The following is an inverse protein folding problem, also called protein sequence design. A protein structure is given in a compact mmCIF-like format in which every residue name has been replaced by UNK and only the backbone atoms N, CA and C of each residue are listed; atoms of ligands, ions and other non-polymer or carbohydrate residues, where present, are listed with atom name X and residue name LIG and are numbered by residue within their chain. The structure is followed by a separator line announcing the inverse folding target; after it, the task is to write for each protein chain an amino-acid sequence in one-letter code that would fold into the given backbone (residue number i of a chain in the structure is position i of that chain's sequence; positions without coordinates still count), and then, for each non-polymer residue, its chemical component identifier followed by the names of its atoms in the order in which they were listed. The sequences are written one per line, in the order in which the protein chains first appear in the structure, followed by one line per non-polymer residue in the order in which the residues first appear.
data_IF_954480541072
#
_entry.id   IF_954480541072
#
_cell.length_a   1.000
_cell.length_b   1.000
_cell.length_c   1.000
_cell.angle_alpha   90.00
_cell.angle_beta   90.00
_cell.angle_gamma   90.00
#
_symmetry.space_group_name_H-M   'P 1'
#
loop_
_entity.id
_entity.type
_entity.pdbx_description
1 polymer ?
#
# COMPACT_ATOMS: atom_id res chain seq x y z
N UNK A 1 16.16 -19.99 -10.92
CA UNK A 1 15.51 -21.06 -12.05
C UNK A 1 16.63 -21.83 -12.78
N UNK A 2 15.87 -22.64 -13.32
CA UNK A 2 17.12 -23.86 -14.16
C UNK A 2 16.61 -23.27 -15.72
N UNK A 3 17.97 -23.62 -16.30
CA UNK A 3 17.98 -22.98 -17.60
C UNK A 3 16.84 -23.75 -18.69
N UNK A 4 16.54 -25.05 -18.47
CA UNK A 4 15.41 -25.63 -19.17
C UNK A 4 14.17 -24.96 -19.15
N UNK A 5 13.71 -24.18 -17.75
CA UNK A 5 12.73 -23.64 -17.98
C UNK A 5 12.43 -22.40 -18.84
N UNK A 6 13.36 -21.64 -18.36
CA UNK A 6 13.71 -20.34 -19.53
C UNK A 6 13.26 -20.58 -20.74
N UNK A 7 14.11 -21.49 -21.09
CA UNK A 7 13.61 -22.19 -22.60
C UNK A 7 12.39 -22.43 -23.04
N UNK A 8 11.65 -23.02 -22.25
CA UNK A 8 11.20 -23.86 -22.68
C UNK A 8 9.51 -22.31 -22.61
N UNK A 9 9.25 -21.56 -21.59
CA UNK A 9 8.54 -20.65 -21.19
C UNK A 9 8.87 -19.73 -22.82
N UNK A 10 10.41 -19.61 -23.49
CA UNK A 10 10.94 -18.89 -24.20
C UNK A 10 10.04 -19.15 -25.68
N UNK A 11 10.32 -20.37 -25.86
CA UNK A 11 9.88 -21.29 -27.10
C UNK A 11 8.25 -21.54 -27.49
N UNK A 12 7.76 -21.59 -26.12
CA UNK A 12 6.26 -22.35 -26.43
C UNK A 12 5.40 -21.60 -25.86
N UNK A 13 5.95 -20.85 -24.57
CA UNK A 13 4.40 -19.76 -23.91
C UNK A 13 4.66 -18.14 -24.37
N UNK A 14 5.84 -18.09 -24.10
CA UNK A 14 5.47 -16.21 -24.45
C UNK A 14 5.17 -15.73 -25.72
N UNK A 15 5.35 -16.32 -26.77
CA UNK A 15 4.69 -16.33 -28.36
C UNK A 15 3.39 -16.32 -28.20
N UNK A 16 2.78 -16.99 -27.32
CA UNK A 16 1.09 -17.61 -27.55
C UNK A 16 -0.08 -16.40 -26.45
N UNK A 17 1.00 -16.01 -25.28
CA UNK A 17 0.89 -15.44 -24.05
C UNK A 17 0.12 -13.84 -24.78
N UNK A 18 -0.81 -13.21 -24.46
CA UNK A 18 -1.16 -11.81 -24.13
C UNK A 18 -1.99 -11.37 -23.24
N UNK A 19 -0.80 -10.67 -22.37
CA UNK A 19 -1.57 -10.31 -21.03
C UNK A 19 -3.00 -9.87 -20.91
N UNK A 20 -3.53 -9.08 -22.30
CA UNK A 20 -4.08 -8.16 -22.13
C UNK A 20 -5.65 -9.11 -22.01
N UNK A 21 -5.48 -10.65 -22.21
CA UNK A 21 -6.51 -11.23 -22.32
C UNK A 21 -6.37 -12.88 -21.24
N UNK A 22 -5.73 -12.53 -20.38
CA UNK A 22 -5.64 -13.37 -18.90
C UNK A 22 -5.57 -12.22 -17.69
N UNK A 23 -6.58 -12.50 -16.64
CA UNK A 23 -6.88 -11.86 -15.35
C UNK A 23 -5.72 -11.98 -14.69
N UNK A 24 -4.80 -13.11 -14.59
CA UNK A 24 -3.45 -12.84 -14.09
C UNK A 24 -2.68 -11.32 -13.43
N UNK A 25 -2.86 -10.56 -15.03
CA UNK A 25 -2.58 -9.95 -14.30
C UNK A 25 -3.18 -8.68 -15.02
N UNK A 26 -4.04 -8.57 -14.39
CA UNK A 26 -5.64 -7.27 -14.69
C UNK A 26 -5.09 -6.38 -13.45
N UNK A 27 -4.28 -7.08 -12.30
CA UNK A 27 -3.84 -6.25 -11.14
C UNK A 27 -2.52 -5.04 -11.77
N UNK A 28 -2.52 -5.33 -13.20
CA UNK A 28 -1.50 -4.10 -13.70
C UNK A 28 -1.80 -2.99 -15.31
N UNK A 29 -2.99 -3.49 -14.75
CA UNK A 29 -4.33 -2.94 -15.63
C UNK A 29 -3.68 -2.43 -17.85
N UNK A 30 -3.41 -4.16 -17.99
CA UNK A 30 -2.67 -3.64 -19.30
C UNK A 30 -3.72 -3.41 -20.18
N UNK A 31 -3.35 -2.37 -20.84
CA UNK A 31 -4.27 -2.05 -22.46
C UNK A 31 -3.08 -2.00 -22.97
N UNK A 32 -4.04 -2.71 -24.91
CA UNK A 32 -3.40 -2.94 -25.56
C UNK A 32 -3.12 -1.35 -26.51
N UNK A 33 -1.98 -1.50 -26.99
CA UNK A 33 -1.50 -0.40 -27.97
C UNK A 33 -2.15 -0.56 -29.15
N UNK A 34 -2.16 0.64 -29.89
CA UNK A 34 -2.91 0.82 -31.16
C UNK A 34 -2.29 -0.26 -32.21
N UNK A 35 -0.36 -0.60 -31.75
CA UNK A 35 0.09 -1.37 -33.01
C UNK A 35 -0.22 -3.06 -32.54
N UNK A 36 -1.00 -3.17 -31.87
CA UNK A 36 -1.85 -4.83 -31.17
C UNK A 36 -0.48 -5.49 -30.97
N UNK A 37 0.89 -5.29 -31.15
CA UNK A 37 2.11 -5.87 -30.52
C UNK A 37 2.28 -5.48 -29.39
N UNK A 38 2.28 -4.44 -28.19
CA UNK A 38 2.54 -4.17 -27.06
C UNK A 38 1.64 -4.07 -25.92
N UNK A 39 1.45 -3.90 -25.15
CA UNK A 39 0.30 -3.16 -24.08
C UNK A 39 1.07 -2.35 -23.38
N UNK A 40 0.52 -1.05 -22.73
CA UNK A 40 0.85 -0.04 -21.70
C UNK A 40 0.87 -0.97 -20.18
N UNK A 41 1.12 -1.10 -19.15
CA UNK A 41 0.83 -1.20 -17.71
C UNK A 41 1.40 -1.13 -16.77
N UNK A 42 0.98 -0.85 -15.63
CA UNK A 42 1.49 -0.41 -14.40
C UNK A 42 2.74 -1.25 -13.98
N UNK A 43 3.92 -0.65 -14.02
CA UNK A 43 5.23 -1.13 -13.23
C UNK A 43 5.00 -1.69 -12.22
N UNK A 44 5.39 -3.61 -11.55
CA UNK A 44 5.41 -4.30 -11.19
C UNK A 44 6.27 -3.97 -9.98
N UNK A 45 7.09 -3.61 -10.72
CA UNK A 45 8.12 -2.54 -9.13
C UNK A 45 8.37 -1.63 -8.86
N UNK A 46 7.86 -0.92 -9.63
CA UNK A 46 7.76 0.88 -9.08
C UNK A 46 6.22 1.74 -9.20
N UNK A 47 5.70 1.02 -9.62
CA UNK A 47 4.10 1.44 -9.64
C UNK A 47 3.74 3.03 -10.42
N UNK A 48 4.47 3.16 -11.60
CA UNK A 48 4.77 4.01 -11.83
C UNK A 48 3.76 3.20 -13.89
N UNK A 49 3.53 4.45 -14.57
CA UNK A 49 2.14 4.08 -15.11
C UNK A 49 3.17 4.06 -16.75
N UNK A 50 4.34 4.01 -16.53
CA UNK A 50 5.22 4.03 -18.11
C UNK A 50 5.84 2.64 -18.05
N UNK A 51 5.20 1.51 -17.97
CA UNK A 51 5.70 0.32 -18.48
C UNK A 51 5.15 -0.45 -19.35
N UNK A 52 5.50 -1.11 -20.40
CA UNK A 52 5.19 -1.61 -21.46
C UNK A 52 5.73 -3.19 -21.60
N UNK A 53 4.85 -3.99 -21.93
CA UNK A 53 5.23 -5.46 -22.21
C UNK A 53 4.85 -5.51 -24.10
N UNK A 54 5.51 -6.38 -24.91
CA UNK A 54 5.92 -6.63 -25.92
C UNK A 54 5.28 -7.97 -25.98
N UNK A 55 4.03 -8.35 -26.84
CA UNK A 55 3.40 -9.72 -26.75
C UNK A 55 4.74 -10.30 -27.01
N UNK A 56 4.99 -11.79 -26.90
CA UNK A 56 6.17 -12.90 -27.14
C UNK A 56 7.12 -12.19 -26.54
N UNK A 57 7.71 -11.79 -25.14
CA UNK A 57 9.07 -11.47 -24.60
C UNK A 57 8.54 -11.76 -23.17
N UNK A 58 9.64 -12.63 -22.46
CA UNK A 58 9.62 -12.45 -21.32
C UNK A 58 9.47 -11.78 -20.07
N UNK A 59 9.17 -10.65 -20.90
CA UNK A 59 9.60 -9.12 -19.37
C UNK A 59 8.95 -8.03 -19.99
N UNK A 60 8.37 -7.47 -18.69
CA UNK A 60 7.57 -6.13 -18.70
C UNK A 60 8.93 -5.06 -18.72
N UNK A 61 9.00 -4.11 -19.42
CA UNK A 61 9.92 -2.95 -19.15
C UNK A 61 9.53 -1.72 -18.73
N UNK A 62 9.71 -1.19 -18.13
CA UNK A 62 9.23 0.09 -17.78
C UNK A 62 10.51 1.24 -17.77
N UNK A 63 9.90 2.68 -18.11
CA UNK A 63 10.55 3.40 -19.19
C UNK A 63 11.32 4.53 -17.38
N UNK A 64 10.34 4.42 -16.78
CA UNK A 64 10.47 5.29 -15.41
C UNK A 64 11.82 4.60 -14.52
N UNK A 65 11.61 2.91 -14.19
CA UNK A 65 12.77 2.81 -13.48
C UNK A 65 13.77 1.82 -14.40
N UNK A 66 13.83 1.65 -15.43
CA UNK A 66 14.67 1.18 -16.13
C UNK A 66 14.77 -0.67 -15.90
N UNK A 67 13.59 -1.02 -14.96
CA UNK A 67 13.70 -1.87 -14.38
C UNK A 67 12.99 -2.87 -15.76
N UNK A 68 13.91 -4.16 -16.00
CA UNK A 68 13.31 -5.48 -16.55
C UNK A 68 12.32 -6.44 -16.09
N UNK A 69 11.35 -6.69 -15.30
CA UNK A 69 10.53 -7.61 -14.57
C UNK A 69 9.87 -8.30 -15.45
N UNK A 70 10.57 -10.11 -15.04
CA UNK A 70 10.17 -10.74 -16.25
C UNK A 70 8.71 -11.59 -15.71
N UNK A 71 7.70 -11.76 -16.28
CA UNK A 71 6.12 -11.97 -16.18
C UNK A 71 6.23 -13.28 -14.46
N UNK A 72 7.03 -13.64 -14.79
CA UNK A 72 7.14 -14.52 -13.40
C UNK A 72 7.36 -14.22 -11.74
N UNK A 73 8.09 -12.84 -12.05
CA UNK A 73 8.34 -12.15 -11.00
C UNK A 73 7.40 -11.32 -10.52
N UNK A 74 6.82 -10.76 -11.91
CA UNK A 74 5.86 -9.70 -12.10
C UNK A 74 4.60 -10.43 -11.02
N UNK A 75 4.76 -11.57 -11.58
CA UNK A 75 2.90 -12.06 -10.80
C UNK A 75 3.83 -12.72 -8.94
N UNK A 76 5.02 -13.16 -8.88
CA UNK A 76 5.46 -13.27 -7.59
C UNK A 76 4.96 -11.72 -6.61
N UNK A 77 5.03 -10.58 -7.12
CA UNK A 77 4.87 -9.10 -6.34
C UNK A 77 3.29 -9.29 -6.87
N UNK A 78 2.61 -9.61 -7.51
CA UNK A 78 1.12 -9.07 -7.38
C UNK A 78 0.54 -10.07 -6.98
N UNK A 79 0.54 -11.56 -6.29
CA UNK A 79 0.04 -12.33 -5.76
C UNK A 79 0.48 -12.65 -4.75
N UNK A 80 2.19 -12.43 -4.10
CA UNK A 80 3.15 -12.76 -3.07
C UNK A 80 2.72 -14.25 -3.13
N UNK A 81 3.48 -15.40 -4.50
CA UNK A 81 3.50 -16.38 -4.54
C UNK A 81 4.99 -16.66 -5.05
N UNK A 82 5.40 -17.99 -4.40
CA UNK A 82 6.45 -18.76 -4.72
C UNK A 82 6.70 -18.66 -6.56
N UNK A 83 8.26 -18.16 -7.27
CA UNK A 83 8.57 -18.70 -8.16
C UNK A 83 7.85 -19.48 -8.57
N UNK A 84 7.83 -20.84 -8.33
CA UNK A 84 7.02 -22.12 -8.80
C UNK A 84 5.61 -21.88 -9.01
N UNK A 85 4.98 -21.78 -8.09
CA UNK A 85 3.89 -21.43 -7.86
C UNK A 85 3.47 -20.20 -9.22
N UNK A 86 4.05 -19.05 -9.29
CA UNK A 86 3.93 -18.64 -10.22
C UNK A 86 3.95 -19.07 -11.89
N UNK A 87 5.28 -19.70 -11.80
CA UNK A 87 5.61 -19.97 -13.39
C UNK A 87 4.42 -21.50 -13.54
N UNK A 88 4.09 -22.03 -12.01
CA UNK A 88 2.76 -23.34 -12.61
C UNK A 88 1.39 -21.97 -12.87
N UNK A 89 0.96 -21.39 -12.74
CA UNK A 89 -0.08 -20.47 -12.76
C UNK A 89 0.20 -19.98 -14.18
N UNK A 90 1.25 -19.59 -14.69
CA UNK A 90 1.17 -19.19 -15.83
C UNK A 90 0.96 -19.67 -17.11
N UNK A 91 1.55 -21.12 -17.00
CA UNK A 91 1.75 -22.53 -17.52
C UNK A 91 -0.09 -22.86 -17.82
N UNK A 92 -0.68 -23.09 -16.83
CA UNK A 92 -1.66 -23.22 -16.34
C UNK A 92 -2.58 -22.35 -17.15
N UNK A 93 -2.88 -21.42 -17.39
CA UNK A 93 -3.53 -20.09 -17.25
C UNK A 93 -3.97 -19.95 -19.14
N UNK A 94 -2.72 -20.78 -19.61
CA UNK A 94 -2.19 -20.55 -21.33
C UNK A 94 -2.60 -22.18 -21.75
N UNK A 95 -3.00 -22.91 -20.74
CA UNK A 95 -2.94 -24.38 -21.27
C UNK A 95 -2.18 -25.28 -21.35
N UNK A 96 -1.30 -24.81 -20.97
CA UNK A 96 0.36 -25.55 -21.07
C UNK A 96 0.21 -26.49 -19.73
N UNK A 97 0.72 -28.05 -19.76
CA UNK A 97 0.84 -28.93 -18.87
C UNK A 97 2.43 -28.21 -18.01
N UNK A 98 2.31 -28.58 -17.06
CA UNK A 98 3.07 -28.30 -16.04
C UNK A 98 4.73 -29.08 -16.43
N UNK A 99 6.04 -28.79 -16.86
CA UNK A 99 6.86 -29.39 -16.85
C UNK A 99 7.06 -30.33 -15.79
N UNK A 100 7.00 -31.89 -15.57
CA UNK A 100 7.40 -32.58 -14.77
C UNK A 100 8.86 -31.86 -13.54
N UNK A 101 8.55 -32.05 -12.48
CA UNK A 101 9.54 -31.50 -11.43
C UNK A 101 11.14 -31.19 -11.58
N UNK A 102 11.15 -30.30 -11.80
CA UNK A 102 12.08 -29.70 -11.88
C UNK A 102 13.01 -29.67 -10.78
N UNK A 103 13.55 -30.39 -10.25
CA UNK A 103 14.54 -30.60 -9.14
C UNK A 103 15.64 -29.37 -8.83
N UNK A 104 15.58 -28.29 -8.47
CA UNK A 104 16.55 -27.26 -7.81
C UNK A 104 17.25 -27.90 -6.86
N UNK A 105 18.45 -29.09 -7.35
CA UNK A 105 19.61 -28.62 -6.41
C UNK A 105 20.31 -27.35 -7.09
N UNK A 106 20.21 -26.21 -6.26
CA UNK A 106 21.03 -25.21 -6.48
C UNK A 106 22.68 -25.52 -6.30
N UNK A 107 23.11 -26.35 -7.45
CA UNK A 107 24.61 -25.40 -7.28
C UNK A 107 24.84 -23.95 -7.53
N UNK A 108 25.09 -23.51 -6.77
CA UNK A 108 26.35 -21.80 -6.33
C UNK A 108 26.71 -22.10 -7.91
N UNK A 109 26.10 -21.43 -9.19
CA UNK A 109 26.75 -20.99 -10.08
C UNK A 109 27.15 -19.51 -9.83
N UNK A 110 28.35 -19.15 -9.50
CA UNK A 110 29.30 -18.07 -9.56
C UNK A 110 29.81 -17.70 -11.12
N UNK A 111 28.53 -17.42 -11.87
CA UNK A 111 28.59 -16.77 -13.05
C UNK A 111 28.40 -15.06 -12.55
N UNK A 112 29.69 -14.55 -12.21
CA UNK A 112 30.02 -13.06 -12.31
C UNK A 112 29.43 -12.69 -13.84
N UNK A 113 28.08 -12.40 -14.07
CA UNK A 113 27.82 -11.23 -14.86
C UNK A 113 28.30 -10.24 -14.90
N UNK A 114 29.17 -10.05 -15.54
CA UNK A 114 30.40 -8.21 -16.15
C UNK A 114 28.89 -7.55 -15.88
N UNK A 115 28.93 -6.69 -14.78
CA UNK A 115 27.88 -5.53 -14.49
C UNK A 115 28.19 -4.63 -15.24
N UNK A 116 27.66 -4.45 -16.32
CA UNK A 116 28.05 -3.54 -17.26
C UNK A 116 27.31 -2.41 -15.41
N UNK A 117 28.23 -1.21 -15.77
CA UNK A 117 28.33 -0.25 -14.58
C UNK A 117 26.98 0.97 -15.41
N UNK A 118 25.79 0.45 -16.15
CA UNK A 118 24.21 1.10 -16.02
C UNK A 118 24.03 1.35 -14.62
N UNK A 119 24.54 2.90 -14.62
CA UNK A 119 23.88 3.82 -13.72
C UNK A 119 22.00 3.31 -13.27
N UNK A 120 22.17 2.98 -11.65
CA UNK A 120 20.62 2.68 -11.53
C UNK A 120 20.39 3.59 -10.96
N UNK A 121 19.26 4.08 -11.79
CA UNK A 121 17.92 5.08 -11.26
C UNK A 121 18.19 5.03 -10.41
N UNK A 122 17.20 5.44 -9.53
CA UNK A 122 16.41 5.36 -8.03
C UNK A 122 15.26 4.85 -8.21
N UNK A 123 15.14 3.37 -7.85
CA UNK A 123 13.53 3.03 -8.54
C UNK A 123 13.20 3.22 -7.12
N UNK A 124 11.83 3.16 -6.73
CA UNK A 124 10.74 3.01 -5.85
C UNK A 124 10.70 1.71 -5.19
N UNK A 125 11.07 0.64 -5.89
CA UNK A 125 11.81 -0.60 -5.66
C UNK A 125 12.93 -0.73 -4.50
N UNK A 126 13.82 -0.32 -5.31
CA UNK A 126 15.39 -0.10 -5.25
C UNK A 126 15.08 0.89 -3.52
N UNK A 127 14.45 2.19 -3.59
CA UNK A 127 14.28 2.38 -2.38
C UNK A 127 13.98 2.24 -1.39
N UNK A 128 12.62 1.57 -1.68
CA UNK A 128 11.62 0.55 -0.60
C UNK A 128 12.53 -0.41 0.16
N UNK A 129 13.55 -1.34 -0.82
CA UNK A 129 14.47 -2.06 -0.21
C UNK A 129 15.03 -1.67 0.25
N UNK A 130 16.05 -0.93 0.54
CA UNK A 130 17.10 0.32 0.98
C UNK A 130 16.05 0.74 2.57
N UNK A 131 14.93 1.31 2.38
CA UNK A 131 14.45 1.65 3.39
C UNK A 131 13.78 0.43 4.50
N UNK A 132 13.65 -0.17 3.86
CA UNK A 132 13.24 -1.78 4.85
C UNK A 132 14.72 -2.68 5.39
N UNK A 133 15.81 -2.69 4.45
CA UNK A 133 16.81 -3.17 5.56
C UNK A 133 17.23 -2.10 6.79
N UNK A 134 16.81 -0.82 6.58
CA UNK A 134 17.30 -0.07 7.65
C UNK A 134 16.16 -0.03 8.41
N UNK A 135 14.68 -0.35 8.56
CA UNK A 135 13.68 -0.80 9.33
C UNK A 135 14.12 -2.26 10.21
N UNK A 136 14.76 -3.33 9.08
CA UNK A 136 15.31 -4.60 10.34
C UNK A 136 16.36 -4.19 11.21
N UNK A 137 16.99 -3.01 10.75
CA UNK A 137 18.26 -3.05 11.65
C UNK A 137 17.74 -2.21 12.65
N UNK A 138 16.82 -1.76 13.14
CA UNK A 138 16.44 -0.66 14.02
C UNK A 138 15.06 -1.17 14.88
N UNK A 139 15.78 -2.07 16.16
CA UNK A 139 14.87 -2.38 17.20
C UNK A 139 13.77 -1.16 17.41
N UNK A 140 14.46 -0.26 17.82
CA UNK A 140 13.19 0.96 18.45
C UNK A 140 12.43 1.44 17.68
N UNK A 141 12.60 1.28 16.18
CA UNK A 141 11.63 1.61 14.95
C UNK A 141 10.22 0.44 15.19
N UNK A 142 11.30 -0.78 15.51
CA UNK A 142 10.23 -1.89 15.24
C UNK A 142 9.36 -1.87 16.34
N UNK A 143 9.97 -2.07 17.46
CA UNK A 143 9.11 -1.71 18.74
C UNK A 143 8.04 -0.10 18.93
N UNK A 144 8.23 0.67 18.28
CA UNK A 144 7.45 2.01 17.73
C UNK A 144 6.25 1.63 16.67
N UNK A 145 6.55 0.71 15.86
CA UNK A 145 5.53 0.18 15.15
C UNK A 145 4.40 -0.82 15.68
N UNK A 146 5.15 -1.73 16.68
CA UNK A 146 4.61 -2.92 17.51
C UNK A 146 3.89 -1.82 18.21
N UNK A 147 4.23 -1.08 19.28
CA UNK A 147 3.31 -0.47 20.14
C UNK A 147 2.28 0.62 19.41
N UNK A 148 2.02 0.45 18.05
CA UNK A 148 1.36 1.38 17.28
C UNK A 148 0.10 0.26 17.07
N UNK A 149 0.00 -1.23 16.95
CA UNK A 149 -0.70 -1.52 16.38
C UNK A 149 -0.55 -2.36 14.94
N UNK A 150 1.08 -2.44 15.21
CA UNK A 150 1.58 -3.32 14.23
C UNK A 150 1.72 -4.51 14.27
N UNK A 151 1.41 -5.57 13.36
CA UNK A 151 1.58 -7.07 13.81
C UNK A 151 3.73 -7.37 12.92
N UNK A 152 4.10 -8.12 13.64
CA UNK A 152 5.44 -8.37 13.12
C UNK A 152 5.56 -9.07 11.52
N UNK A 153 4.74 -9.61 11.48
CA UNK A 153 4.38 -10.39 10.12
C UNK A 153 4.24 -9.10 8.84
N UNK A 154 3.40 -8.08 9.46
CA UNK A 154 3.03 -6.94 8.27
C UNK A 154 3.81 -5.84 8.31
N UNK A 155 5.17 -5.78 9.28
CA UNK A 155 6.03 -4.52 8.71
C UNK A 155 6.74 -4.70 7.53
N UNK A 156 7.32 -6.02 7.17
CA UNK A 156 7.88 -5.67 5.85
C UNK A 156 7.24 -5.98 4.29
N UNK A 157 5.87 -6.71 4.63
CA UNK A 157 4.79 -6.70 3.32
C UNK A 157 4.14 -5.24 3.25
N UNK A 158 4.01 -4.53 4.08
CA UNK A 158 3.86 -3.03 3.99
C UNK A 158 4.65 -2.02 3.35
N UNK A 159 4.35 -1.35 2.50
CA UNK A 159 5.56 -0.61 1.63
C UNK A 159 6.09 0.80 2.43
N UNK A 160 6.57 0.34 3.75
CA UNK A 160 6.97 1.58 4.57
C UNK A 160 8.84 1.00 5.06
N UNK A 161 9.63 2.21 5.20
CA UNK A 161 10.69 1.68 6.29
C UNK A 161 11.00 2.91 6.78
N UNK A 162 12.38 2.72 7.07
CA UNK A 162 12.79 3.70 8.33
C UNK A 162 13.87 4.39 7.47
N UNK A 163 14.07 5.39 7.59
CA UNK A 163 14.72 6.85 7.28
C UNK A 163 16.40 6.53 8.42
N UNK A 164 17.41 6.35 8.77
CA UNK A 164 18.10 6.37 9.46
C UNK A 164 18.95 7.82 10.13
N UNK A 165 19.19 8.44 8.62
CA UNK A 165 19.06 9.82 8.74
C UNK A 165 19.52 10.13 7.22
N UNK A 166 19.28 11.83 6.80
CA UNK A 166 19.37 12.62 5.96
C UNK A 166 20.76 11.88 4.83
N UNK A 167 21.65 11.84 5.76
CA UNK A 167 22.84 11.36 4.87
C UNK A 167 22.86 9.96 4.59
N UNK A 168 22.02 8.75 4.92
CA UNK A 168 22.39 7.66 5.21
C UNK A 168 21.90 6.90 3.60
N UNK A 169 20.80 7.78 3.25
CA UNK A 169 20.42 7.55 1.82
C UNK A 169 21.45 8.31 0.62
N UNK A 170 22.23 9.50 1.14
CA UNK A 170 23.14 9.70 0.25
C UNK A 170 24.74 9.03 0.46
N UNK A 171 24.57 8.38 1.22
CA UNK A 171 25.63 7.10 1.26
C UNK A 171 25.75 5.86 0.15
N UNK A 172 24.45 5.70 0.30
CA UNK A 172 24.12 4.17 -1.01
C UNK A 172 23.47 4.98 -1.94
N UNK A 173 23.79 6.42 -2.17
CA UNK A 173 23.25 6.03 -3.72
C UNK A 173 24.75 7.21 -4.44
N UNK A 174 24.95 6.37 -5.46
CA UNK A 174 26.04 6.66 -6.08
C UNK A 174 25.75 8.04 -7.60
N UNK A 175 24.71 8.29 -7.20
CA UNK A 175 23.90 8.94 -8.53
C UNK A 175 23.05 10.26 -7.61
N UNK A 176 22.87 11.46 -8.24
CA UNK A 176 21.84 12.47 -7.47
C UNK A 176 21.07 12.12 -7.43
N UNK A 177 19.99 12.15 -6.21
CA UNK A 177 19.21 11.88 -5.69
C UNK A 177 17.57 12.62 -6.47
N UNK A 178 16.93 12.19 -7.03
CA UNK A 178 15.47 12.44 -7.79
C UNK A 178 15.65 13.94 -6.74
N UNK A 179 15.14 15.45 -7.47
CA UNK A 179 14.61 16.12 -6.58
C UNK A 179 13.70 16.26 -5.58
N UNK A 180 12.05 15.81 -5.94
CA UNK A 180 11.28 15.55 -4.81
C UNK A 180 12.01 14.62 -3.63
N UNK A 181 12.60 13.83 -3.79
CA UNK A 181 13.24 12.28 -2.90
C UNK A 181 14.30 13.39 -2.34
N UNK A 182 15.33 14.21 -2.75
CA UNK A 182 16.41 14.79 -1.90
C UNK A 182 15.62 16.08 -1.34
N UNK A 183 14.48 16.83 -1.29
CA UNK A 183 13.65 17.65 -0.84
C UNK A 183 13.12 17.29 0.29
N UNK A 184 12.70 15.76 0.11
CA UNK A 184 11.62 15.39 1.41
C UNK A 184 12.83 14.94 2.91
N UNK A 185 13.71 14.02 2.21
CA UNK A 185 15.17 13.48 2.47
C UNK A 185 15.34 14.82 3.77
N UNK A 186 15.98 15.59 3.37
CA UNK A 186 16.35 16.84 3.96
C UNK A 186 15.35 17.52 5.44
N UNK A 187 14.21 17.17 5.31
CA UNK A 187 12.99 17.46 6.06
C UNK A 187 13.09 16.26 7.04
N UNK A 188 13.07 14.96 6.92
CA UNK A 188 13.26 13.89 7.52
C UNK A 188 14.47 13.85 8.14
N UNK A 189 14.32 13.84 9.58
CA UNK A 189 15.76 13.74 10.26
C UNK A 189 16.04 11.90 10.78
N UNK A 190 15.10 11.37 10.94
CA UNK A 190 15.22 10.02 10.95
C UNK A 190 13.90 9.63 11.64
N UNK A 191 13.72 8.34 11.16
CA UNK A 191 12.30 7.78 11.77
C UNK A 191 11.51 7.03 10.40
N UNK A 192 10.38 6.81 10.71
CA UNK A 192 9.26 6.08 9.75
C UNK A 192 8.98 6.48 8.75
N UNK A 193 9.04 5.58 7.61
CA UNK A 193 8.53 6.74 6.12
C UNK A 193 8.07 5.71 4.79
N UNK A 194 6.94 6.46 4.14
CA UNK A 194 6.68 5.93 3.34
C UNK A 194 7.24 6.47 1.67
N UNK A 195 7.35 5.72 0.93
CA UNK A 195 7.82 6.42 -0.55
C UNK A 195 6.52 6.63 -1.10
N UNK A 196 6.18 8.09 -1.50
CA UNK A 196 5.09 8.40 -2.18
C UNK A 196 5.62 8.90 -3.89
N UNK A 197 4.88 7.81 -4.60
CA UNK A 197 5.49 7.81 -6.14
C UNK A 197 4.52 9.29 -6.61
N UNK A 198 5.21 9.78 -7.26
CA UNK A 198 4.73 10.98 -8.02
C UNK A 198 4.35 10.78 -9.47
N UNK A 199 3.25 11.58 -9.84
CA UNK A 199 2.91 10.64 -11.76
C UNK A 199 3.93 11.07 -12.29
N UNK A 200 4.72 11.17 -12.47
CA UNK A 200 5.92 12.23 -13.28
C UNK A 200 7.39 11.07 -13.03
N UNK A 201 7.22 10.00 -12.12
CA UNK A 201 8.04 8.76 -11.99
C UNK A 201 9.29 9.34 -10.79
N UNK A 202 8.95 10.72 -10.33
CA UNK A 202 9.82 11.17 -9.61
C UNK A 202 9.03 10.60 -8.03
N UNK A 203 9.79 10.40 -6.51
CA UNK A 203 9.57 9.79 -5.75
C UNK A 203 10.04 10.80 -4.29
N UNK A 204 8.71 10.68 -3.43
CA UNK A 204 9.67 11.36 -1.92
C UNK A 204 9.15 10.89 -0.93
N UNK A 205 9.78 11.25 0.57
CA UNK A 205 8.77 10.61 1.58
C UNK A 205 7.91 11.02 2.03
N UNK A 206 7.37 10.66 2.80
CA UNK A 206 6.31 11.12 3.71
C UNK A 206 6.48 10.09 5.02
N UNK A 207 7.03 10.70 6.66
CA UNK A 207 6.55 10.23 7.05
C UNK A 207 6.75 10.82 8.24
N UNK A 208 7.85 10.25 9.63
CA UNK A 208 7.78 10.76 10.89
C UNK A 208 9.10 10.81 11.62
N UNK A 209 9.23 12.05 12.53
CA UNK A 209 10.37 11.97 12.76
C UNK A 209 10.67 11.76 14.16
N UNK A 210 11.49 10.61 14.28
CA UNK A 210 11.66 9.80 15.64
C UNK A 210 10.46 8.58 15.88
N UNK A 211 9.66 9.38 16.95
CA UNK A 211 8.61 8.61 17.42
C UNK A 211 7.05 9.01 16.24
N UNK A 212 6.73 8.04 16.04
CA UNK A 212 5.20 8.15 15.93
C UNK A 212 3.82 8.66 16.25
N UNK A 213 4.13 8.32 17.73
CA UNK A 213 3.18 8.95 18.87
C UNK A 213 3.25 10.25 18.64
N UNK A 214 4.08 10.90 18.94
CA UNK A 214 4.32 12.10 19.30
C UNK A 214 4.85 13.43 18.24
N UNK A 215 5.16 13.22 16.97
CA UNK A 215 5.28 14.12 15.94
C UNK A 215 4.86 14.57 15.27
N UNK A 216 4.72 15.75 14.74
CA UNK A 216 3.93 15.60 13.39
C UNK A 216 4.79 15.28 12.00
N UNK A 217 3.83 15.07 10.90
CA UNK A 217 4.35 14.38 9.45
C UNK A 217 5.44 15.33 8.87
N UNK A 218 6.91 14.55 8.75
CA UNK A 218 7.79 15.41 8.23
C UNK A 218 7.56 15.18 6.74
N UNK A 219 7.44 16.36 6.16
CA UNK A 219 7.75 15.96 4.29
C UNK A 219 7.96 17.37 3.43
N UNK A 220 7.89 17.75 2.29
CA UNK A 220 8.61 18.90 1.82
C UNK A 220 7.33 19.34 1.23
N UNK A 221 6.75 20.78 1.64
CA UNK A 221 5.20 21.20 1.41
C UNK A 221 5.43 21.86 0.09
N UNK A 222 6.33 22.44 -0.58
CA UNK A 222 6.69 22.22 -1.84
C UNK A 222 6.85 21.35 -2.58
N UNK A 223 6.18 19.90 -2.64
CA UNK A 223 6.01 18.79 -3.68
C UNK A 223 4.51 18.78 -3.35
N UNK A 224 4.08 19.04 -4.11
CA UNK A 224 2.61 19.17 -4.58
C UNK A 224 1.61 17.84 -5.53
N UNK A 225 1.80 16.66 -4.69
CA UNK A 225 1.22 15.02 -5.48
C UNK A 225 -0.24 15.33 -6.18
N UNK A 226 -0.11 15.44 -6.97
CA UNK A 226 -1.27 14.89 -7.74
C UNK A 226 -2.33 13.88 -7.40
N UNK A 227 -1.49 12.88 -7.43
CA UNK A 227 -2.28 11.41 -6.69
C UNK A 227 -2.15 11.19 -5.29
N UNK A 228 -3.09 10.24 -5.01
CA UNK A 228 -3.40 9.92 -3.39
C UNK A 228 -1.98 8.50 -3.42
N UNK A 229 -1.13 8.72 -2.25
CA UNK A 229 -0.48 8.21 -2.24
C UNK A 229 -0.58 6.34 -2.07
N UNK A 230 -0.12 5.19 -2.64
CA UNK A 230 -0.31 3.76 -2.76
C UNK A 230 -1.55 3.63 -4.12
N UNK A 231 -2.11 4.76 -4.71
CA UNK A 231 -3.08 4.56 -5.66
C UNK A 231 -2.80 3.48 -6.46
N UNK A 232 -2.15 3.45 -7.21
CA UNK A 232 -1.44 2.49 -8.09
C UNK A 232 -0.62 0.89 -7.79
N UNK A 233 -0.86 0.77 -6.12
CA UNK A 233 -0.89 -0.24 -5.61
C UNK A 233 -1.35 -1.85 -5.99
N UNK A 234 -0.48 -3.36 -6.78
CA UNK A 234 -1.02 -4.12 -7.02
C UNK A 234 -2.46 -4.67 -6.04
N UNK A 235 -2.58 -4.22 -4.70
CA UNK A 235 -3.88 -4.69 -4.05
C UNK A 235 -4.74 -3.83 -4.54
N UNK A 236 -4.93 -2.43 -4.83
CA UNK A 236 -6.02 -1.19 -5.58
C UNK A 236 -6.29 -1.34 -6.74
N UNK A 237 -5.04 -2.20 -7.72
CA UNK A 237 -5.26 -2.28 -9.17
C UNK A 237 -6.06 -3.14 -8.86
N UNK A 238 -6.36 -4.21 -8.73
CA UNK A 238 -7.37 -6.13 -8.79
C UNK A 238 -8.21 -5.56 -8.33
N UNK A 239 -8.76 -4.74 -7.11
CA UNK A 239 -10.25 -4.74 -6.69
C UNK A 239 -10.85 -3.81 -7.03
N UNK A 240 -12.89 -3.96 -6.63
CA UNK A 240 -13.74 -3.25 -7.42
C UNK A 240 -13.86 -1.76 -6.63
N UNK A 241 -13.41 -1.74 -5.36
CA UNK A 241 -13.59 -0.82 -4.29
C UNK A 241 -12.26 -0.46 -4.18
N UNK A 242 -11.98 0.63 -3.09
CA UNK A 242 -10.75 1.83 -2.68
C UNK A 242 -11.32 2.13 -1.29
N UNK A 243 -10.47 2.35 -0.10
CA UNK A 243 -10.73 2.77 0.95
C UNK A 243 -9.73 3.97 0.81
N UNK A 244 -9.77 4.97 0.96
CA UNK A 244 -9.49 6.15 1.25
C UNK A 244 -9.03 6.61 2.65
N UNK A 245 -7.65 6.81 2.88
CA UNK A 245 -7.68 7.36 4.20
C UNK A 245 -6.67 9.02 4.30
N UNK A 246 -6.15 9.29 5.04
CA UNK A 246 -5.22 10.70 5.35
C UNK A 246 -4.10 10.39 5.27
N UNK A 247 -3.80 8.88 5.97
CA UNK A 247 -2.20 8.95 6.45
C UNK A 247 -1.97 7.87 5.90
N UNK A 248 -0.71 8.33 4.98
CA UNK A 248 0.17 7.26 4.42
C UNK A 248 0.51 6.24 5.12
N UNK A 249 0.95 5.47 5.77
CA UNK A 249 1.42 4.46 6.85
C UNK A 249 0.24 3.90 7.09
N UNK A 250 -0.86 4.62 7.54
CA UNK A 250 -1.91 3.51 7.65
C UNK A 250 -2.66 2.93 6.34
N UNK A 251 -2.63 3.57 4.94
CA UNK A 251 -2.76 2.93 3.73
C UNK A 251 -1.64 1.97 3.92
N UNK A 252 -0.42 1.81 3.75
CA UNK A 252 0.56 0.77 3.97
C UNK A 252 0.58 -0.42 4.69
N UNK A 253 -0.21 -0.02 5.92
CA UNK A 253 -0.90 -1.18 6.67
C UNK A 253 -2.15 -1.98 6.13
N UNK A 254 -2.70 -1.43 5.65
CA UNK A 254 -4.12 -1.85 5.11
C UNK A 254 -3.79 -2.33 3.83
N UNK A 255 -2.81 -2.08 3.53
CA UNK A 255 -2.69 -2.75 1.80
C UNK A 255 -1.62 -3.83 2.34
N UNK A 256 -0.48 -4.09 3.66
CA UNK A 256 -0.15 -5.04 4.13
C UNK A 256 -1.06 -6.72 4.58
N UNK A 257 -1.71 -5.90 4.73
CA UNK A 257 -3.60 -6.76 5.32
C UNK A 257 -4.08 -7.17 4.00
N UNK A 258 -3.58 -6.79 2.53
CA UNK A 258 -4.46 -6.73 1.07
C UNK A 258 -5.87 -6.00 1.30
N UNK A 259 -5.62 -4.90 2.15
CA UNK A 259 -7.20 -4.06 2.37
C UNK A 259 -6.33 -3.33 1.02
N UNK A 260 -7.40 -2.97 -0.04
CA UNK A 260 -7.60 -1.89 -0.81
C UNK A 260 -7.29 -0.35 -0.10
N UNK A 261 -6.84 0.08 0.00
CA UNK A 261 -5.90 1.99 0.39
C UNK A 261 -4.82 2.21 -0.50
N UNK A 262 -5.56 3.46 -0.16
CA UNK A 262 -4.25 4.68 -0.76
C UNK A 262 -4.50 6.30 0.26
N UNK A 263 -3.61 6.76 0.36
CA UNK A 263 -3.87 7.71 1.33
C UNK A 263 -3.86 9.25 0.66
N UNK A 264 -4.01 10.50 0.63
CA UNK A 264 -4.68 11.88 0.69
C UNK A 264 -3.82 12.65 1.20
N UNK A 265 -3.03 12.55 2.12
CA UNK A 265 -2.75 13.39 3.39
C UNK A 265 -3.10 14.06 3.69
N UNK A 266 -2.75 15.02 4.79
CA UNK A 266 -3.36 16.27 5.69
C UNK A 266 -3.66 17.34 4.88
N UNK A 267 -4.72 18.08 5.59
CA UNK A 267 -5.28 19.33 5.10
C UNK A 267 -4.66 20.10 3.98
N UNK A 268 -3.23 20.05 4.10
CA UNK A 268 -2.37 20.46 2.87
C UNK A 268 -1.56 19.98 1.90
N UNK A 269 -2.01 18.91 2.03
CA UNK A 269 -2.00 17.99 0.67
C UNK A 269 -3.40 17.27 -0.18
N UNK A 270 -4.21 16.93 0.65
CA UNK A 270 -5.16 16.46 0.59
C UNK A 270 -6.60 17.48 -0.78
N UNK A 271 -6.71 18.40 -0.91
CA UNK A 271 -7.15 18.96 -2.21
C UNK A 271 -6.32 18.48 -3.23
N UNK A 272 -4.98 18.39 -3.49
CA UNK A 272 -4.39 18.61 -4.58
C UNK A 272 -3.99 16.81 -5.17
N UNK A 273 -4.01 16.09 -4.38
CA UNK A 273 -3.74 14.60 -4.35
C UNK A 273 -4.96 14.32 -4.40
N UNK A 274 -6.56 14.00 -4.33
CA UNK A 274 -7.50 13.94 -4.30
C UNK A 274 -7.88 14.18 -5.88
N UNK A 275 -7.47 15.15 -6.27
CA UNK A 275 -7.66 15.34 -8.02
C UNK A 275 -7.40 13.53 -8.73
N UNK A 276 -6.23 13.02 -8.35
CA UNK A 276 -5.64 11.39 -8.80
C UNK A 276 -7.10 10.75 -8.89
N UNK A 277 -8.06 10.98 -8.00
CA UNK A 277 -9.59 9.65 -7.86
C UNK A 277 -10.65 10.23 -8.77
N UNK A 278 -10.40 10.96 -10.20
CA UNK A 278 -11.43 11.34 -10.88
C UNK A 278 -11.65 10.73 -12.11
N UNK A 279 -10.63 9.96 -12.09
CA UNK A 279 -10.25 8.79 -13.14
C UNK A 279 -10.48 7.26 -12.50
N UNK A 280 -10.84 7.43 -11.28
CA UNK A 280 -10.75 5.88 -10.28
C UNK A 280 -12.43 5.58 -10.85
N UNK A 281 -12.54 4.29 -11.35
CA UNK A 281 -14.03 3.70 -11.84
C UNK A 281 -14.09 2.54 -10.53
N UNK A 282 -13.79 2.77 -9.52
CA UNK A 282 -13.89 2.21 -8.27
C UNK A 282 -14.68 2.50 -7.50
N UNK A 283 -15.88 2.03 -6.02
CA UNK A 283 -16.14 1.88 -4.94
C UNK A 283 -15.53 2.64 -4.28
N UNK A 284 -15.64 4.03 -3.90
CA UNK A 284 -14.86 4.49 -3.24
C UNK A 284 -15.22 4.84 -1.65
N UNK A 285 -14.30 4.30 -0.63
CA UNK A 285 -14.33 4.36 0.92
C UNK A 285 -13.59 5.19 1.21
N UNK A 286 -14.74 6.43 2.45
CA UNK A 286 -13.61 7.11 3.08
C UNK A 286 -13.17 6.77 4.17
N UNK A 287 -12.98 6.81 4.88
CA UNK A 287 -11.85 6.63 6.70
C UNK A 287 -11.47 7.71 6.53
N UNK A 288 -12.30 8.72 7.15
CA UNK A 288 -12.07 10.08 7.41
C UNK A 288 -13.36 10.34 8.21
N UNK A 289 -12.78 11.71 9.65
CA UNK A 289 -13.88 12.36 9.94
C UNK A 289 -14.82 13.03 9.17
N UNK A 290 -16.65 12.86 9.39
CA UNK A 290 -17.31 13.10 8.36
C UNK A 290 -17.01 14.40 8.07
N UNK A 291 -16.96 15.39 8.66
CA UNK A 291 -16.53 16.20 8.62
C UNK A 291 -15.04 17.53 7.85
N UNK A 292 -14.51 16.57 7.71
CA UNK A 292 -12.68 16.87 7.46
C UNK A 292 -12.74 17.55 6.09
N UNK A 293 -11.82 18.03 6.09
CA UNK A 293 -11.02 18.88 4.77
C UNK A 293 -11.17 17.47 3.52
N UNK A 294 -10.44 16.90 4.16
CA UNK A 294 -10.20 15.63 3.46
C UNK A 294 -11.31 15.16 2.82
N UNK A 295 -12.43 14.68 3.94
CA UNK A 295 -13.73 14.04 3.06
C UNK A 295 -14.34 14.97 2.05
N UNK A 296 -14.14 16.50 2.25
CA UNK A 296 -14.76 17.75 1.22
C UNK A 296 -14.00 17.51 -0.37
N UNK A 297 -12.65 17.51 -0.09
CA UNK A 297 -11.99 17.38 -0.84
C UNK A 297 -11.83 15.89 -2.20
N UNK A 298 -11.89 14.83 -1.36
CA UNK A 298 -11.86 13.67 -1.95
C UNK A 298 -13.65 13.51 -2.55
N UNK A 299 -14.42 13.93 -1.91
CA UNK A 299 -16.00 14.12 -2.68
C UNK A 299 -16.00 15.17 -3.85
N UNK A 300 -15.45 15.70 -3.85
CA UNK A 300 -15.29 17.13 -4.99
C UNK A 300 -14.87 16.24 -6.12
N UNK A 301 -13.95 15.64 -6.04
CA UNK A 301 -13.23 14.82 -7.21
C UNK A 301 -14.00 13.21 -7.15
N UNK A 302 -14.70 12.90 -6.22
CA UNK A 302 -14.93 11.50 -6.73
C UNK A 302 -16.53 11.72 -5.86
N UNK A 303 -17.81 12.55 -6.29
CA UNK A 303 -18.72 12.84 -5.53
C UNK A 303 -19.95 11.69 -5.17
N UNK A 304 -19.52 10.15 -5.10
CA UNK A 304 -20.04 9.01 -5.09
C UNK A 304 -19.89 8.28 -4.03
N UNK A 305 -18.34 9.02 -3.44
CA UNK A 305 -17.50 8.62 -2.24
C UNK A 305 -18.27 8.55 -1.13
N UNK A 306 -18.22 7.20 -0.09
CA UNK A 306 -19.36 6.76 1.08
C UNK A 306 -18.20 7.13 2.32
N UNK A 307 -18.36 8.33 2.66
CA UNK A 307 -17.70 8.54 4.74
C UNK A 307 -18.41 7.11 4.98
N UNK A 308 -17.10 5.94 5.77
CA UNK A 308 -17.55 4.47 6.46
C UNK A 308 -17.62 5.75 7.86
N UNK A 309 -18.96 5.03 8.59
CA UNK A 309 -19.21 5.08 9.76
C UNK A 309 -18.18 4.72 10.71
N UNK A 310 -17.92 4.89 11.64
CA UNK A 310 -16.91 4.41 12.30
C UNK A 310 -17.63 3.14 13.53
N UNK A 311 -18.65 2.95 13.46
CA UNK A 311 -19.66 1.99 14.12
C UNK A 311 -20.70 0.66 13.59
N UNK A 312 -20.07 1.10 12.21
CA UNK A 312 -20.56 -0.22 11.22
C UNK A 312 -19.34 -0.62 10.66
N UNK A 313 -19.84 -2.41 10.87
CA UNK A 313 -18.76 -3.44 10.50
C UNK A 313 -18.15 -3.30 9.22
N UNK A 314 -17.08 -3.53 8.81
CA UNK A 314 -16.90 -3.51 7.42
C UNK A 314 -17.69 -4.58 6.81
N UNK A 315 -18.56 -4.14 5.67
CA UNK A 315 -20.10 -5.00 5.39
C UNK A 315 -19.70 -5.48 3.90
N UNK A 316 -17.85 -5.98 4.13
CA UNK A 316 -17.60 -6.19 2.28
C UNK A 316 -15.74 -6.64 2.36
N UNK A 317 -15.26 -7.42 1.62
CA UNK A 317 -14.52 -7.97 1.61
C UNK A 317 -13.86 -8.88 2.28
N UNK A 318 -12.52 -9.90 3.07
CA UNK A 318 -12.93 -10.97 3.65
C UNK A 318 -12.19 -10.46 5.23
N UNK A 319 -12.83 -9.27 5.15
CA UNK A 319 -12.88 -8.93 6.36
C UNK A 319 -14.14 -8.27 7.06
N UNK A 320 -15.40 -8.78 6.43
CA UNK A 320 -16.71 -8.67 6.36
C UNK A 320 -16.70 -8.62 7.78
N UNK A 321 -17.29 -8.06 8.93
CA UNK A 321 -17.45 -8.31 10.08
C UNK A 321 -16.23 -7.10 10.93
N UNK A 322 -15.59 -7.24 10.43
CA UNK A 322 -14.50 -6.45 11.56
C UNK A 322 -15.01 -5.05 11.28
N UNK A 323 -14.25 -4.17 12.67
CA UNK A 323 -15.21 -2.78 12.96
C UNK A 323 -13.71 -1.90 12.26
N UNK A 324 -14.39 -1.12 11.09
CA UNK A 324 -13.19 -0.19 10.63
C UNK A 324 -12.11 0.82 11.96
N UNK A 325 -13.02 1.11 13.11
CA UNK A 325 -12.44 1.61 14.39
C UNK A 325 -10.85 0.72 14.90
N UNK A 326 -11.31 -0.38 14.05
CA UNK A 326 -9.71 -1.12 14.59
C UNK A 326 -8.59 -0.45 14.23
N UNK A 327 -8.45 0.03 12.39
CA UNK A 327 -7.85 1.01 12.10
C UNK A 327 -7.54 2.12 12.12
N UNK A 328 -9.03 3.15 12.69
CA UNK A 328 -8.42 4.13 13.09
C UNK A 328 -8.36 4.29 15.00
N UNK A 329 -8.28 3.67 15.46
CA UNK A 329 -7.59 3.39 16.94
C UNK A 329 -6.21 3.20 16.36
N UNK A 330 -5.71 3.87 15.17
CA UNK A 330 -4.39 4.07 14.90
C UNK A 330 -3.86 5.04 15.64
N UNK A 331 -3.19 4.93 16.55
CA UNK A 331 -2.20 6.06 17.55
C UNK A 331 -2.44 7.51 17.22
N UNK A 332 -1.47 7.43 15.78
CA UNK A 332 -1.28 8.81 14.85
C UNK A 332 -2.32 8.58 14.40
N UNK A 333 -3.26 8.25 13.92
CA UNK A 333 -4.30 9.41 13.47
C UNK A 333 -4.87 10.46 14.24
N UNK A 334 -3.80 11.73 13.84
CA UNK A 334 -4.12 13.19 14.69
C UNK A 334 -5.93 13.80 14.38
N UNK A 335 -6.19 13.32 13.55
CA UNK A 335 -7.60 13.52 13.30
C UNK A 335 -8.48 12.66 14.31
N UNK A 336 -7.72 12.34 15.73
CA UNK A 336 -8.59 12.53 16.86
C UNK A 336 -9.07 14.32 17.39
N UNK A 337 -9.79 14.95 16.42
CA UNK A 337 -10.99 15.64 17.19
C UNK A 337 -11.53 15.14 18.11
N UNK A 338 -10.63 15.83 19.51
CA UNK A 338 -11.64 15.38 21.03
C UNK A 338 -13.32 15.25 20.38
N UNK A 339 -14.10 13.65 20.18
CA UNK A 339 -15.07 13.48 19.60
C UNK A 339 -15.98 14.59 20.20
N UNK A 340 -16.70 15.39 19.37
CA UNK A 340 -17.23 16.50 19.73
C UNK A 340 -18.83 15.41 20.75
N UNK A 341 -18.61 15.32 22.05
CA UNK A 341 -20.02 15.17 23.03
C UNK A 341 -21.16 15.19 22.36
N UNK A 342 -21.54 14.26 21.65
CA UNK A 342 -23.06 14.27 21.29
C UNK A 342 -23.99 15.43 22.78
N UNK A 343 -24.51 16.10 22.37
CA UNK A 343 -24.91 16.91 23.71
C UNK A 343 -25.93 15.75 24.51
N UNK A 344 -25.68 15.89 25.47
CA UNK A 344 -25.86 14.70 26.38
C UNK A 344 -27.12 13.86 26.80
N UNK A 345 -28.09 14.41 25.49
CA UNK A 345 -29.34 14.21 25.71
C UNK A 345 -30.44 13.56 24.52
N UNK A 346 -29.62 13.17 23.70
CA UNK A 346 -30.13 12.00 22.79
C UNK A 346 -30.57 10.41 22.66
N UNK A 347 -29.17 10.39 23.51
CA UNK A 347 -29.23 8.40 22.86
C UNK A 347 -29.95 8.00 24.39
N UNK A 348 -30.81 6.84 24.10
CA UNK A 348 -31.28 6.17 25.28
C UNK A 348 -30.18 4.99 25.99
N UNK A 349 -30.76 5.03 26.72
CA UNK A 349 -29.78 3.52 27.51
C UNK A 349 -29.35 2.15 26.46
N UNK A 350 -30.80 2.34 26.00
CA UNK A 350 -30.87 0.77 25.12
C UNK A 350 -29.99 1.20 23.82
N UNK A 351 -29.84 2.26 23.16
CA UNK A 351 -28.92 2.56 22.11
C UNK A 351 -27.35 2.64 22.17
N UNK A 352 -27.50 2.76 23.80
CA UNK A 352 -25.88 2.25 24.58
C UNK A 352 -25.30 1.09 24.35
N UNK A 353 -26.30 0.68 25.22
CA UNK A 353 -26.39 -0.83 25.42
C UNK A 353 -26.33 -2.04 23.75
N UNK A 354 -26.66 -1.24 23.23
CA UNK A 354 -26.97 -1.92 21.15
C UNK A 354 -25.36 -1.67 20.69
N UNK A 355 -24.81 -0.36 20.89
CA UNK A 355 -23.48 0.56 20.66
C UNK A 355 -22.62 -0.84 21.25
N UNK A 356 -22.70 -0.63 22.47
CA UNK A 356 -21.73 -1.52 22.97
C UNK A 356 -22.01 -3.03 23.07
N UNK A 357 -22.60 -4.18 22.45
CA UNK A 357 -23.43 -5.30 22.22
C UNK A 357 -22.66 -5.14 20.93
N UNK A 358 -22.94 -4.39 19.82
CA UNK A 358 -22.16 -4.27 18.83
C UNK A 358 -20.73 -4.13 18.97
N UNK A 359 -19.80 -3.27 19.41
CA UNK A 359 -18.37 -3.72 19.25
C UNK A 359 -17.83 -4.85 19.93
N UNK A 360 -18.96 -5.38 21.39
CA UNK A 360 -18.64 -6.52 22.19
C UNK A 360 -18.45 -7.84 20.72
N UNK A 361 -19.32 -7.55 19.73
CA UNK A 361 -19.45 -8.69 19.09
C UNK A 361 -18.78 -8.98 17.74
N UNK A 362 -18.04 -8.14 17.95
CA UNK A 362 -16.88 -7.54 16.87
C UNK A 362 -15.77 -7.88 17.15
N UNK A 363 -15.59 -8.74 18.59
CA UNK A 363 -14.34 -8.92 19.08
C UNK A 363 -13.28 -7.80 19.89
N UNK A 364 -14.19 -6.95 19.86
CA UNK A 364 -13.62 -5.95 20.89
C UNK A 364 -13.83 -6.51 22.24
N UNK A 365 -12.23 -5.73 23.45
CA UNK A 365 -12.60 -5.89 24.38
C UNK A 365 -13.70 -5.33 25.08
N UNK A 366 -13.75 -5.83 26.21
CA UNK A 366 -15.14 -4.97 27.08
C UNK A 366 -14.07 -3.36 27.29
N UNK A 367 -13.29 -3.42 27.97
CA UNK A 367 -12.48 -2.03 28.53
C UNK A 367 -12.54 -1.50 27.29
N UNK A 368 -12.19 -1.80 26.39
CA UNK A 368 -12.07 -0.97 25.06
C UNK A 368 -13.28 -0.47 24.13
N UNK A 369 -14.41 -1.23 24.72
CA UNK A 369 -15.73 -0.81 23.79
C UNK A 369 -16.00 0.25 24.92
N UNK A 370 -16.08 0.07 25.92
CA UNK A 370 -16.52 1.46 26.81
C UNK A 370 -15.94 2.52 27.12
N UNK A 371 -14.63 2.55 27.06
CA UNK A 371 -13.84 3.28 26.17
C UNK A 371 -14.49 4.36 24.97
N UNK A 372 -14.95 3.49 23.98
CA UNK A 372 -15.09 3.99 22.93
C UNK A 372 -16.62 4.30 23.08
N UNK A 373 -17.03 4.18 24.20
CA UNK A 373 -18.30 4.54 23.98
C UNK A 373 -18.56 5.97 25.17
N UNK A 374 -17.88 6.25 26.26
CA UNK A 374 -17.43 7.52 27.40
C UNK A 374 -17.29 8.37 25.98
N UNK A 375 -15.98 7.94 25.44
CA UNK A 375 -15.84 9.46 24.14
C UNK A 375 -16.84 9.72 23.61
N UNK A 376 -17.39 8.92 22.79
CA UNK A 376 -18.35 9.33 21.98
C UNK A 376 -19.72 9.95 22.39
N UNK A 377 -19.85 9.47 23.59
CA UNK A 377 -21.71 9.66 24.54
C UNK A 377 -21.56 10.29 25.30
N UNK A 378 -20.11 10.34 26.26
CA UNK A 378 -20.15 10.82 27.49
C UNK A 378 -20.40 9.48 28.85
N UNK A 379 -21.14 8.70 28.26
CA UNK A 379 -21.64 8.02 29.30
C UNK A 379 -20.96 6.98 29.36
N UNK A 380 -20.48 5.98 30.84
CA UNK A 380 -19.72 5.00 30.74
C UNK A 380 -20.63 3.89 30.97
N UNK A 381 -20.18 2.71 30.47
CA UNK A 381 -21.09 1.57 30.87
C UNK A 381 -20.03 0.52 32.28
N UNK A 382 -20.73 0.36 32.74
CA UNK A 382 -19.92 -0.73 34.03
C UNK A 382 -20.98 -2.04 34.36
N UNK A 383 -20.34 -3.23 34.26
CA UNK A 383 -20.57 -4.47 34.47
C UNK A 383 -21.03 -4.47 36.41
N UNK A 384 -21.97 -4.42 37.00
CA UNK A 384 -22.03 -4.04 38.44
C UNK A 384 -22.18 -6.11 38.53
N UNK A 385 -21.03 -6.62 39.08
CA UNK A 385 -21.36 -8.03 39.73
C UNK A 385 -22.77 -7.79 41.18
N UNK A 386 -24.01 -8.89 40.36
CA UNK A 386 -24.54 -9.17 41.16
C UNK A 386 -24.76 -9.90 42.66
N UNK A 387 -24.72 -9.49 43.46
CA UNK A 387 -24.09 -10.45 44.89
C UNK A 387 -25.51 -11.62 44.80
#
# INVERSE_FOLDING_TARGET
MSNRLNTYLSEKFYPLYKLTRNDLFNGLRPIEKSDGKSCSLVCPSCWGNDAFHYFGTASIRCNSCHQHTTLVSALCLLDEVTEQEAAKRLLESAGFASPPIVDITAEPHDKAETESKKSSAITTRWLLDQLRLWLKDNDDAIESLLSSGWEKELLFKAPIGYLPSSRAIQNVVTDRLPTSLYKSVRKIKNGIVVPWVLPNHDVFLWGYNDSLQQNQPSFDISIKPSSPCHLNHPVNLKSEWLLVVEDPILASLLLARRIPACAVGDESLSELSSKGLQGVKKSIFILAEADSVAVKNIQKYSPNAKVVEEVKPIAFGPYHGAYYRRFTKWHVSRFKKIATVVPNNVLSDEQIILMLSALVDAEMSFDDAVEVLEIKTGKRVTIAQVK
#
